data_IF_730181769221
#
_entry.id   IF_730181769221
#
_cell.length_a   1.000
_cell.length_b   1.000
_cell.length_c   1.000
_cell.angle_alpha   90.00
_cell.angle_beta   90.00
_cell.angle_gamma   90.00
#
_symmetry.space_group_name_H-M   'P 1'
#
loop_
_entity.id
_entity.type
_entity.pdbx_description
1 polymer ?
#
# COMPACT_ATOMS: atom_id res chain seq x y z
N UNK A 1 -26.75 24.22 -18.05
CA UNK A 1 -26.23 26.32 -18.67
C UNK A 1 -25.06 25.60 -18.31
N UNK A 2 -24.11 26.12 -19.28
CA UNK A 2 -22.56 25.98 -18.64
C UNK A 2 -22.29 27.33 -17.81
N UNK A 3 -21.54 27.06 -16.96
CA UNK A 3 -21.28 27.72 -15.84
C UNK A 3 -19.63 27.91 -15.71
N UNK A 4 -18.94 28.54 -15.16
CA UNK A 4 -17.37 28.61 -14.54
C UNK A 4 -17.01 28.48 -13.26
N UNK A 5 -16.29 27.71 -13.27
CA UNK A 5 -15.74 27.28 -11.97
C UNK A 5 -14.77 28.67 -10.96
N UNK A 6 -15.25 28.74 -10.08
CA UNK A 6 -14.73 29.97 -9.85
C UNK A 6 -12.79 29.87 -9.53
N UNK A 7 -12.26 29.13 -9.26
CA UNK A 7 -11.27 28.52 -8.97
C UNK A 7 -10.57 28.32 -10.55
N UNK A 8 -10.79 27.10 -11.12
CA UNK A 8 -9.95 27.15 -12.47
C UNK A 8 -10.28 27.54 -13.82
N UNK A 9 -11.79 27.92 -13.38
CA UNK A 9 -12.63 28.78 -14.60
C UNK A 9 -12.90 27.64 -15.97
N UNK A 10 -12.78 26.36 -15.90
CA UNK A 10 -13.07 25.27 -16.51
C UNK A 10 -14.63 25.49 -16.64
N UNK A 11 -15.46 25.34 -17.72
CA UNK A 11 -16.69 25.88 -18.40
C UNK A 11 -17.52 24.27 -17.65
N UNK A 12 -18.03 23.67 -16.76
CA UNK A 12 -19.22 22.86 -16.13
C UNK A 12 -20.67 22.91 -16.25
N UNK A 13 -21.64 21.86 -16.38
CA UNK A 13 -22.75 22.38 -16.17
C UNK A 13 -23.33 22.95 -14.69
N UNK A 14 -24.07 23.61 -14.69
CA UNK A 14 -24.70 24.73 -13.74
C UNK A 14 -24.95 23.56 -12.30
N UNK A 15 -25.31 22.22 -12.70
CA UNK A 15 -25.42 21.21 -11.28
C UNK A 15 -24.52 20.36 -10.87
N UNK A 16 -22.85 20.60 -11.46
CA UNK A 16 -21.83 20.03 -11.37
C UNK A 16 -21.38 20.76 -9.77
N UNK A 17 -22.08 22.24 -10.25
CA UNK A 17 -20.80 23.12 -9.36
C UNK A 17 -21.70 23.24 -7.58
N UNK A 18 -20.51 22.84 -6.93
CA UNK A 18 -20.42 23.19 -5.29
C UNK A 18 -20.30 24.23 -4.57
N UNK A 19 -21.15 24.98 -3.63
CA UNK A 19 -20.82 25.63 -2.79
C UNK A 19 -19.44 25.28 -1.91
N UNK A 20 -18.79 26.13 -1.64
CA UNK A 20 -17.27 25.68 -0.71
C UNK A 20 -16.69 27.09 -0.10
N UNK A 21 -16.77 27.76 0.93
CA UNK A 21 -16.38 28.66 1.58
C UNK A 21 -17.35 29.85 0.37
N UNK A 22 -18.31 30.13 0.31
CA UNK A 22 -18.73 31.23 -0.38
C UNK A 22 -18.47 31.14 -1.76
N UNK A 23 -17.59 30.44 -2.40
CA UNK A 23 -17.58 29.92 -3.88
C UNK A 23 -18.28 28.95 -4.97
N UNK A 24 -18.40 29.08 -5.78
CA UNK A 24 -18.82 27.82 -6.85
C UNK A 24 -17.29 27.19 -7.69
N UNK A 25 -17.72 26.37 -7.14
CA UNK A 25 -16.17 25.42 -7.47
C UNK A 25 -16.98 24.10 -8.27
N UNK A 26 -16.34 23.68 -9.64
CA UNK A 26 -16.41 22.22 -10.22
C UNK A 26 -16.47 21.15 -8.97
N UNK A 27 -16.83 20.10 -9.44
CA UNK A 27 -16.41 18.94 -8.43
C UNK A 27 -14.87 18.75 -7.98
N UNK A 28 -13.51 18.83 -9.02
CA UNK A 28 -12.43 18.26 -8.86
C UNK A 28 -11.73 19.56 -7.77
N UNK A 29 -12.35 21.11 -8.21
CA UNK A 29 -11.64 21.40 -7.25
C UNK A 29 -12.42 21.82 -5.47
N UNK A 30 -13.50 21.59 -5.43
CA UNK A 30 -14.35 20.99 -4.51
C UNK A 30 -13.45 20.48 -4.00
N UNK A 31 -13.34 18.74 -4.36
CA UNK A 31 -12.90 17.64 -3.80
C UNK A 31 -10.95 18.31 -3.22
N UNK A 32 -10.72 18.50 -4.18
CA UNK A 32 -9.48 19.22 -3.88
C UNK A 32 -9.34 20.03 -2.31
N UNK A 33 -10.44 21.22 -2.90
CA UNK A 33 -10.50 22.44 -1.34
C UNK A 33 -11.03 21.53 0.09
N UNK A 34 -11.89 20.51 -0.26
CA UNK A 34 -11.81 19.31 1.25
C UNK A 34 -11.05 19.04 1.39
N UNK A 35 -10.03 18.27 0.44
CA UNK A 35 -9.00 17.49 0.72
C UNK A 35 -7.67 18.08 1.14
N UNK A 36 -7.77 18.54 2.51
CA UNK A 36 -6.86 18.71 3.28
C UNK A 36 -6.43 17.65 3.80
N UNK A 37 -4.65 17.65 3.57
CA UNK A 37 -3.81 16.80 3.44
C UNK A 37 -3.58 17.36 5.11
N UNK A 38 -4.40 16.14 5.99
CA UNK A 38 -4.42 15.41 7.33
C UNK A 38 -2.97 14.92 7.57
N UNK A 39 -2.25 15.77 8.12
CA UNK A 39 -1.14 14.84 9.00
C UNK A 39 -1.76 13.33 10.06
N UNK A 40 -1.62 12.39 9.78
CA UNK A 40 -1.64 11.64 10.59
C UNK A 40 -1.50 12.05 11.97
N UNK A 41 -2.57 11.59 12.93
CA UNK A 41 -2.58 11.78 14.39
C UNK A 41 -1.16 11.49 14.76
N UNK A 42 -0.26 13.10 15.67
CA UNK A 42 1.16 12.91 15.94
C UNK A 42 1.29 11.48 17.12
N UNK A 43 0.00 11.16 17.99
CA UNK A 43 -0.14 10.28 19.29
C UNK A 43 -0.04 9.38 18.31
N UNK A 44 -1.37 8.79 17.43
CA UNK A 44 -1.33 7.73 16.66
C UNK A 44 -0.18 6.99 16.05
N UNK A 45 1.09 7.84 15.35
CA UNK A 45 1.92 7.51 14.69
C UNK A 45 2.93 7.07 15.77
N UNK A 46 2.87 7.94 16.78
CA UNK A 46 4.04 7.67 17.85
C UNK A 46 3.53 6.21 18.51
N UNK A 47 2.03 6.00 18.99
CA UNK A 47 1.63 4.63 19.20
C UNK A 47 2.33 3.85 18.38
N UNK A 48 1.90 3.74 17.05
CA UNK A 48 2.01 2.64 16.35
C UNK A 48 3.83 2.67 16.22
N UNK A 49 4.55 3.36 16.55
CA UNK A 49 6.01 3.19 16.37
C UNK A 49 6.38 2.58 17.91
N UNK A 50 6.17 2.84 19.02
CA UNK A 50 6.56 2.34 19.92
C UNK A 50 5.54 1.49 20.48
N UNK A 51 4.55 1.02 19.84
CA UNK A 51 4.41 -0.87 19.86
C UNK A 51 5.39 -1.58 18.63
N UNK A 52 6.11 -1.01 17.48
CA UNK A 52 6.80 -1.79 16.90
C UNK A 52 7.63 -2.37 17.43
N UNK A 53 8.49 -1.01 18.28
CA UNK A 53 9.93 -0.88 18.78
C UNK A 53 9.82 -2.02 19.89
N UNK A 54 8.76 -1.95 20.72
CA UNK A 54 8.44 -2.78 22.08
C UNK A 54 8.20 -4.15 21.50
N UNK A 55 7.13 -4.67 20.86
CA UNK A 55 6.75 -6.00 20.33
C UNK A 55 6.99 -6.11 19.24
N UNK A 56 8.19 -5.70 18.57
CA UNK A 56 8.79 -5.84 17.28
C UNK A 56 7.64 -5.83 15.92
N UNK A 57 8.25 -6.34 14.81
CA UNK A 57 7.14 -6.35 13.72
C UNK A 57 6.45 -7.70 13.52
N UNK A 58 5.18 -7.99 13.86
CA UNK A 58 4.57 -8.88 14.35
C UNK A 58 4.33 -9.59 12.65
N UNK A 59 4.90 -11.09 12.28
CA UNK A 59 4.28 -11.64 11.35
C UNK A 59 2.92 -12.74 11.54
N UNK A 60 2.28 -12.76 10.48
CA UNK A 60 2.04 -13.94 10.60
C UNK A 60 2.13 -15.18 10.83
N UNK A 61 1.53 -16.64 11.34
CA UNK A 61 2.31 -17.85 11.00
C UNK A 61 2.80 -18.18 9.45
N UNK A 62 2.02 -17.66 8.90
CA UNK A 62 2.35 -17.98 7.16
C UNK A 62 3.48 -17.37 6.79
N UNK A 63 3.20 -15.59 7.03
CA UNK A 63 4.62 -15.03 6.93
C UNK A 63 5.65 -14.81 7.39
N UNK A 64 6.01 -16.02 8.77
CA UNK A 64 7.14 -16.10 9.12
C UNK A 64 7.65 -17.34 8.94
N UNK A 65 6.84 -18.62 8.57
CA UNK A 65 7.24 -19.64 7.85
C UNK A 65 7.85 -19.49 6.25
N UNK A 66 7.11 -18.33 5.18
CA UNK A 66 7.58 -17.54 4.45
C UNK A 66 8.95 -16.80 4.71
N UNK A 67 8.59 -16.39 5.76
CA UNK A 67 10.33 -15.72 5.87
C UNK A 67 11.63 -16.58 6.22
N UNK A 68 11.04 -17.70 7.20
CA UNK A 68 12.11 -18.62 7.36
C UNK A 68 12.64 -19.11 6.52
N UNK A 69 11.92 -20.17 5.92
CA UNK A 69 12.21 -20.46 4.67
C UNK A 69 12.78 -19.92 3.36
N UNK A 70 13.05 -18.58 2.97
CA UNK A 70 14.02 -17.73 2.09
C UNK A 70 15.23 -17.56 2.73
N UNK A 71 14.82 -17.37 4.41
CA UNK A 71 16.29 -16.98 4.86
C UNK A 71 16.93 -18.42 4.99
N UNK A 72 16.63 -19.43 5.03
CA UNK A 72 17.41 -20.74 4.76
C UNK A 72 17.80 -21.36 4.10
N UNK A 73 16.76 -20.95 2.75
CA UNK A 73 17.55 -21.49 1.58
C UNK A 73 18.24 -20.26 0.67
N UNK A 74 18.48 -19.18 1.17
CA UNK A 74 18.99 -17.66 1.45
C UNK A 74 18.51 -17.17 -0.30
N UNK A 75 18.00 -18.34 -1.43
CA UNK A 75 16.72 -17.75 -2.67
C UNK A 75 16.45 -19.17 -2.93
N UNK A 76 14.94 -18.58 -3.42
CA UNK A 76 13.94 -19.99 -3.52
C UNK A 76 12.87 -18.92 -4.57
N UNK A 77 12.41 -20.05 -5.71
CA UNK A 77 11.29 -19.75 -6.50
C UNK A 77 9.84 -19.50 -6.25
N UNK A 78 9.65 -18.29 -6.80
CA UNK A 78 7.92 -18.38 -6.40
C UNK A 78 7.23 -20.09 -6.12
N UNK A 79 7.60 -20.75 -7.20
CA UNK A 79 7.16 -21.82 -7.61
C UNK A 79 7.28 -23.20 -6.28
N UNK A 80 8.63 -23.26 -5.73
CA UNK A 80 9.26 -23.95 -4.80
C UNK A 80 8.81 -23.92 -3.47
N UNK A 81 8.89 -22.24 -3.26
CA UNK A 81 8.08 -21.76 -2.34
C UNK A 81 6.70 -22.31 -1.37
N UNK A 82 5.56 -22.36 -2.79
CA UNK A 82 4.60 -22.71 -2.87
C UNK A 82 4.27 -24.02 -2.28
N UNK A 83 5.10 -24.56 -3.58
CA UNK A 83 5.29 -26.22 -3.23
C UNK A 83 5.75 -26.76 -1.68
N UNK A 84 6.39 -26.14 -0.71
CA UNK A 84 6.78 -26.27 0.24
C UNK A 84 6.44 -25.88 1.16
N UNK A 85 5.33 -24.90 1.22
CA UNK A 85 4.32 -24.35 2.11
C UNK A 85 2.63 -24.64 1.72
N UNK A 86 3.03 -25.66 1.07
CA UNK A 86 1.33 -26.06 0.61
C UNK A 86 0.26 -25.11 0.01
N UNK A 87 0.87 -23.81 -0.03
CA UNK A 87 -0.21 -22.49 -0.92
C UNK A 87 0.41 -22.98 -2.29
N UNK A 88 -1.18 -22.43 -2.91
CA UNK A 88 -1.35 -21.84 -3.73
C UNK A 88 -0.30 -20.16 -3.99
N UNK A 89 -0.36 -20.13 -5.50
CA UNK A 89 1.17 -19.22 -5.79
C UNK A 89 0.57 -17.71 -5.44
N UNK A 90 -1.25 -18.05 -5.28
CA UNK A 90 -2.14 -16.71 -5.20
C UNK A 90 -1.90 -16.61 -3.99
N UNK A 91 -1.75 -17.68 -2.60
CA UNK A 91 -1.93 -17.17 -1.18
C UNK A 91 -0.02 -16.93 -0.70
N UNK A 92 0.37 -17.44 -2.04
CA UNK A 92 2.36 -17.41 -1.32
C UNK A 92 2.22 -15.69 -2.01
N UNK A 93 1.50 -15.08 -2.73
CA UNK A 93 2.33 -14.10 -3.40
C UNK A 93 1.23 -13.02 -2.08
N UNK A 94 0.26 -13.15 -1.66
CA UNK A 94 -0.47 -12.28 -0.89
C UNK A 94 0.69 -11.86 0.38
N UNK A 95 0.78 -13.15 1.18
CA UNK A 95 2.05 -13.32 2.20
C UNK A 95 3.14 -12.75 1.62
N UNK A 96 3.90 -12.85 0.22
CA UNK A 96 4.99 -12.03 -0.20
C UNK A 96 4.56 -10.43 -0.09
N UNK A 97 3.64 -9.78 -0.29
CA UNK A 97 3.44 -8.65 -0.62
C UNK A 97 3.23 -7.93 0.61
N UNK A 98 3.41 -8.27 1.57
CA UNK A 98 3.13 -7.56 2.63
C UNK A 98 4.68 -8.17 3.22
N UNK A 99 5.53 -8.98 3.19
CA UNK A 99 6.90 -9.12 3.46
C UNK A 99 7.70 -8.44 2.41
N UNK A 100 7.69 -7.68 1.57
CA UNK A 100 7.76 -6.92 0.92
C UNK A 100 7.67 -5.60 0.58
N UNK A 101 6.22 -5.09 1.51
CA UNK A 101 6.27 -3.76 2.19
C UNK A 101 6.67 -3.60 3.23
N UNK A 102 7.00 -4.37 4.04
CA UNK A 102 7.67 -4.47 5.12
C UNK A 102 9.42 -4.34 5.06
N UNK A 103 9.88 -4.55 3.71
CA UNK A 103 11.12 -4.48 3.57
C UNK A 103 11.80 -5.80 3.77
N UNK A 104 10.86 -6.79 4.44
CA UNK A 104 11.80 -8.60 4.82
C UNK A 104 12.16 -9.10 3.36
N UNK A 105 11.38 -9.29 2.64
CA UNK A 105 11.56 -10.30 1.40
C UNK A 105 11.50 -9.51 0.15
N UNK A 106 12.47 -9.54 -0.88
CA UNK A 106 12.73 -9.11 -2.27
C UNK A 106 12.28 -10.27 -3.16
N UNK A 107 11.74 -9.71 -4.38
CA UNK A 107 12.06 -10.69 -5.24
C UNK A 107 13.21 -9.91 -6.31
N UNK A 108 13.47 -11.32 -7.22
CA UNK A 108 14.85 -10.55 -8.28
C UNK A 108 14.49 -11.41 -9.07
N UNK A 109 14.79 -10.71 -10.41
CA UNK A 109 14.81 -11.65 -12.01
C UNK A 109 16.21 -12.54 -11.73
N UNK A 110 15.98 -13.81 -12.21
CA UNK A 110 16.90 -14.76 -12.80
C UNK A 110 16.56 -14.93 -14.33
N UNK A 111 17.75 -15.95 -14.90
CA UNK A 111 17.47 -16.17 -16.22
C UNK A 111 16.67 -17.67 -16.16
N UNK A 112 16.62 -18.16 -14.62
CA UNK A 112 15.67 -18.90 -15.07
C UNK A 112 13.71 -18.46 -14.41
N UNK A 113 14.11 -17.62 -13.95
CA UNK A 113 12.48 -16.99 -13.48
C UNK A 113 12.92 -15.88 -12.34
N UNK A 114 11.63 -15.87 -11.62
CA UNK A 114 11.69 -15.06 -10.71
C UNK A 114 12.02 -15.40 -9.31
N UNK A 115 12.93 -15.35 -8.14
CA UNK A 115 13.24 -15.71 -6.91
C UNK A 115 13.05 -14.80 -5.99
N UNK A 116 12.96 -14.89 -4.47
CA UNK A 116 12.76 -14.81 -3.48
C UNK A 116 14.13 -14.54 -2.79
N UNK A 117 14.58 -13.61 -2.39
CA UNK A 117 15.95 -13.57 -0.93
C UNK A 117 15.31 -12.46 0.21
N UNK A 118 15.95 -12.25 0.97
CA UNK A 118 16.07 -11.57 1.93
C UNK A 118 16.40 -10.23 0.80
N UNK A 119 16.10 -8.90 1.76
CA UNK A 119 16.26 -7.42 1.41
C UNK A 119 17.85 -7.03 2.01
#
# INVERSE_FOLDING_TARGET
MLKRCERCQAEVEAEELRDYAGQQLCEDCYLEAMSTIRACDPWAVHTAKSILATQGQQLTPQQQQLYDLVRGAQEISLSEAAEQLGLSENELRREFATLRHMELLRAQPRPQGIVLTLF
#
